data_IF_483643910670
#
_entry.id   IF_483643910670
#
_cell.length_a   1.000
_cell.length_b   1.000
_cell.length_c   1.000
_cell.angle_alpha   90.00
_cell.angle_beta   90.00
_cell.angle_gamma   90.00
#
_symmetry.space_group_name_H-M   'P 1'
#
loop_
_entity.id
_entity.type
_entity.pdbx_description
1 polymer ?
#
# COMPACT_ATOMS: atom_id res chain seq x y z
N UNK A 1 55.08 -61.78 32.37
CA UNK A 1 54.83 -62.11 31.25
C UNK A 1 53.03 -61.38 30.46
N UNK A 2 52.77 -60.43 30.23
CA UNK A 2 51.35 -59.90 29.92
C UNK A 2 51.18 -60.52 28.52
N UNK A 3 50.18 -61.07 28.35
CA UNK A 3 49.35 -61.86 26.84
C UNK A 3 48.79 -60.72 26.31
N UNK A 4 49.43 -60.02 25.41
CA UNK A 4 48.43 -58.56 24.52
C UNK A 4 47.12 -59.85 24.19
N UNK A 5 45.76 -59.85 24.32
CA UNK A 5 44.53 -59.93 23.58
C UNK A 5 44.33 -60.10 22.72
N UNK A 6 44.40 -60.65 21.27
CA UNK A 6 44.55 -60.89 19.96
C UNK A 6 43.00 -59.66 19.69
N UNK A 7 43.32 -58.56 19.58
CA UNK A 7 41.97 -57.77 18.79
C UNK A 7 41.70 -57.98 17.75
N UNK A 8 40.20 -58.56 17.33
CA UNK A 8 39.47 -58.88 16.57
C UNK A 8 39.18 -57.89 15.17
N UNK A 9 40.21 -57.90 13.95
CA UNK A 9 39.83 -56.99 13.25
C UNK A 9 38.42 -57.16 12.46
N UNK A 10 37.62 -55.86 12.19
CA UNK A 10 36.63 -56.52 11.71
C UNK A 10 36.65 -56.80 10.36
N UNK A 11 35.84 -57.68 9.73
CA UNK A 11 35.61 -58.21 8.28
C UNK A 11 35.16 -57.36 7.69
N UNK A 12 35.86 -57.78 6.62
CA UNK A 12 35.25 -56.64 5.27
C UNK A 12 33.75 -56.31 4.66
N UNK A 13 33.03 -57.27 5.07
CA UNK A 13 31.65 -57.90 5.17
C UNK A 13 30.94 -56.57 6.22
N UNK A 14 31.37 -56.45 7.38
CA UNK A 14 31.01 -55.39 8.53
C UNK A 14 31.23 -54.14 8.24
N UNK A 15 32.29 -53.64 7.54
CA UNK A 15 32.66 -52.61 6.91
C UNK A 15 31.74 -51.93 6.12
N UNK A 16 31.39 -53.18 5.19
CA UNK A 16 30.74 -52.96 3.91
C UNK A 16 28.99 -52.76 4.71
N UNK A 17 28.55 -53.28 5.63
CA UNK A 17 27.14 -53.15 5.91
C UNK A 17 27.22 -51.94 6.88
N UNK A 18 28.07 -51.79 7.06
CA UNK A 18 28.20 -50.19 8.69
C UNK A 18 28.47 -49.38 7.15
N UNK A 19 28.93 -49.19 6.32
CA UNK A 19 28.98 -47.88 5.23
C UNK A 19 27.68 -47.85 5.02
N UNK A 20 26.71 -49.04 4.33
CA UNK A 20 25.51 -49.00 3.84
C UNK A 20 24.12 -49.11 5.08
N UNK A 21 24.15 -48.82 5.89
CA UNK A 21 23.45 -48.24 7.08
C UNK A 21 23.94 -47.15 7.24
N UNK A 22 24.64 -46.60 7.63
CA UNK A 22 25.39 -45.40 7.57
C UNK A 22 24.59 -44.15 6.80
N UNK A 23 25.11 -44.97 5.43
CA UNK A 23 24.49 -44.21 4.24
C UNK A 23 23.06 -43.98 4.04
N UNK A 24 21.98 -45.27 4.20
CA UNK A 24 20.68 -45.14 4.65
C UNK A 24 20.22 -44.00 5.15
N UNK A 25 20.47 -44.46 6.63
CA UNK A 25 20.61 -42.99 7.46
C UNK A 25 20.89 -41.46 7.54
N UNK A 26 22.03 -41.57 6.66
CA UNK A 26 22.93 -39.86 6.56
C UNK A 26 21.38 -39.44 5.22
N UNK A 27 20.92 -40.23 4.64
CA UNK A 27 19.95 -39.88 3.16
C UNK A 27 18.69 -39.31 4.16
N UNK A 28 18.47 -40.26 5.39
CA UNK A 28 17.22 -40.13 6.13
C UNK A 28 17.19 -39.00 6.40
N UNK A 29 18.50 -38.87 7.71
CA UNK A 29 18.57 -37.01 8.21
C UNK A 29 18.85 -36.19 7.26
N UNK A 30 19.38 -36.37 6.00
CA UNK A 30 18.93 -35.24 5.11
C UNK A 30 17.96 -34.77 4.63
N UNK A 31 16.89 -35.73 4.19
CA UNK A 31 15.45 -35.43 3.90
C UNK A 31 14.57 -34.91 4.69
N UNK A 32 14.77 -35.20 6.09
CA UNK A 32 14.12 -34.71 7.10
C UNK A 32 14.67 -33.32 7.35
N UNK A 33 15.94 -32.96 7.21
CA UNK A 33 16.34 -31.50 7.35
C UNK A 33 15.79 -30.66 6.11
N UNK A 34 15.86 -31.48 4.77
CA UNK A 34 15.11 -30.79 3.62
C UNK A 34 13.41 -30.40 3.74
N UNK A 35 12.85 -31.17 4.84
CA UNK A 35 11.71 -31.32 5.01
C UNK A 35 11.52 -30.10 5.74
N UNK A 36 12.52 -30.23 7.03
CA UNK A 36 11.93 -28.63 8.60
C UNK A 36 12.48 -27.52 7.45
N UNK A 37 13.83 -27.49 7.23
CA UNK A 37 13.89 -25.90 6.72
C UNK A 37 12.91 -25.70 5.46
N UNK A 38 11.98 -26.55 4.69
CA UNK A 38 11.46 -25.77 3.62
C UNK A 38 10.20 -25.37 3.95
N UNK A 39 9.70 -26.25 5.81
CA UNK A 39 8.65 -25.44 6.27
C UNK A 39 8.70 -24.28 7.23
N UNK A 40 10.32 -24.26 7.26
CA UNK A 40 10.63 -22.66 8.11
C UNK A 40 10.53 -21.60 7.25
N UNK A 41 10.88 -21.88 5.76
CA UNK A 41 10.75 -20.63 4.73
C UNK A 41 9.25 -20.93 4.67
N UNK A 42 8.41 -21.44 4.33
CA UNK A 42 6.66 -21.31 4.10
C UNK A 42 6.29 -20.62 5.20
N UNK A 43 6.34 -20.41 6.46
CA UNK A 43 5.82 -20.09 7.25
C UNK A 43 6.32 -18.87 7.49
N UNK A 44 7.40 -18.22 7.00
CA UNK A 44 8.13 -16.90 7.16
C UNK A 44 7.45 -16.23 5.80
N UNK A 45 7.46 -16.80 4.62
CA UNK A 45 6.57 -15.97 3.87
C UNK A 45 5.07 -15.76 3.51
N UNK A 46 4.67 -16.67 4.74
CA UNK A 46 3.14 -16.89 5.22
C UNK A 46 3.10 -15.52 5.72
N UNK A 47 3.63 -15.13 6.88
CA UNK A 47 4.10 -14.30 7.82
C UNK A 47 3.62 -12.91 6.90
N UNK A 48 5.33 -12.85 6.49
CA UNK A 48 5.65 -11.51 5.80
C UNK A 48 4.57 -11.36 4.69
N UNK A 49 3.87 -12.03 3.97
CA UNK A 49 2.47 -11.46 2.98
C UNK A 49 1.52 -11.02 3.95
N UNK A 50 0.82 -11.67 5.24
CA UNK A 50 0.05 -11.76 5.89
C UNK A 50 0.14 -10.10 6.54
N UNK A 51 1.10 -10.09 6.99
CA UNK A 51 1.56 -8.66 7.41
C UNK A 51 1.72 -7.22 6.19
N UNK A 52 2.77 -7.53 5.28
CA UNK A 52 2.32 -6.84 4.44
C UNK A 52 0.78 -6.40 3.81
N UNK A 53 0.03 -7.39 3.05
CA UNK A 53 -1.34 -6.84 2.80
C UNK A 53 -2.29 -6.78 4.09
N UNK A 54 -1.95 -6.93 5.36
CA UNK A 54 -2.62 -5.83 6.56
C UNK A 54 -1.84 -5.01 6.63
N UNK A 55 -0.50 -4.06 6.24
CA UNK A 55 -0.29 -3.04 6.20
C UNK A 55 -0.48 -2.32 4.70
N UNK A 56 -0.66 -2.89 4.07
CA UNK A 56 -1.37 -2.25 2.62
C UNK A 56 -2.84 -1.67 2.84
N UNK A 57 -3.77 -2.96 3.59
CA UNK A 57 -5.13 -2.64 3.70
C UNK A 57 -5.28 -1.22 4.50
N UNK A 58 -4.46 -1.23 5.61
CA UNK A 58 -4.36 -0.07 6.95
C UNK A 58 -3.98 1.46 5.82
N UNK A 59 -3.07 1.09 5.11
CA UNK A 59 -2.64 2.35 4.09
C UNK A 59 -4.09 2.85 3.48
N UNK A 60 -4.23 1.95 2.61
CA UNK A 60 -5.65 2.26 1.98
C UNK A 60 -7.15 2.82 2.84
N UNK A 61 -7.51 1.93 3.61
CA UNK A 61 -8.43 2.53 4.56
C UNK A 61 -8.18 3.53 5.08
N UNK A 62 -6.61 3.93 5.45
CA UNK A 62 -6.52 5.32 6.16
C UNK A 62 -6.63 6.62 4.34
N UNK A 63 -6.52 6.03 3.69
CA UNK A 63 -6.64 7.05 2.23
C UNK A 63 -7.78 7.19 2.32
N UNK A 64 -8.95 6.14 2.10
CA UNK A 64 -10.09 5.87 1.57
C UNK A 64 -11.19 6.81 2.94
N UNK A 65 -10.77 6.89 4.64
CA UNK A 65 -11.52 7.59 5.34
C UNK A 65 -10.99 9.12 5.24
N UNK A 66 -10.12 9.66 4.40
CA UNK A 66 -9.65 11.01 4.05
C UNK A 66 -10.38 11.23 2.36
N UNK A 67 -11.07 10.49 1.87
CA UNK A 67 -11.55 10.42 0.66
C UNK A 67 -13.13 11.66 0.62
N UNK A 68 -13.00 12.58 -0.12
CA UNK A 68 -14.08 13.39 -0.46
C UNK A 68 -14.53 13.14 -1.84
N UNK A 69 -15.61 13.77 -1.27
CA UNK A 69 -16.74 13.07 -2.48
C UNK A 69 -16.94 11.67 -2.85
N UNK A 70 -17.12 11.70 -4.57
CA UNK A 70 -17.01 10.01 -4.98
C UNK A 70 -15.96 9.60 -5.11
N UNK A 71 -15.85 8.23 -5.20
CA UNK A 71 -14.44 7.36 -5.80
C UNK A 71 -15.43 6.98 -7.31
N UNK A 72 -13.78 7.18 -8.28
CA UNK A 72 -14.29 6.21 -9.35
C UNK A 72 -13.55 5.17 -8.89
N UNK A 73 -14.45 4.09 -9.09
CA UNK A 73 -14.29 2.44 -8.67
C UNK A 73 -13.84 2.02 -10.43
N UNK A 74 -13.03 1.49 -10.91
CA UNK A 74 -12.67 0.25 -11.89
C UNK A 74 -12.11 -1.06 -11.48
N UNK A 75 -12.92 -2.13 -11.77
CA UNK A 75 -12.66 -3.14 -11.29
C UNK A 75 -12.72 -4.31 -12.74
N UNK A 76 -11.80 -4.42 -13.20
CA UNK A 76 -11.61 -5.33 -14.20
C UNK A 76 -11.47 -6.70 -14.31
N UNK A 77 -11.16 -6.93 -12.97
CA UNK A 77 -11.11 -8.18 -12.67
C UNK A 77 -9.85 -8.97 -12.96
N UNK A 78 -9.10 -7.88 -13.63
CA UNK A 78 -8.14 -7.97 -14.40
C UNK A 78 -6.09 -7.48 -13.85
N UNK A 79 -5.41 -7.57 -14.75
CA UNK A 79 -4.55 -6.53 -14.21
C UNK A 79 -4.50 -5.00 -14.45
N UNK A 80 -4.49 -4.00 -13.56
CA UNK A 80 -4.60 -2.97 -13.77
C UNK A 80 -5.90 -2.17 -13.43
N UNK A 81 -7.01 -2.91 -12.10
CA UNK A 81 -7.69 -2.48 -11.86
C UNK A 81 -7.12 -1.05 -10.80
N UNK A 82 -8.02 -0.48 -10.37
CA UNK A 82 -7.94 1.07 -10.14
C UNK A 82 -8.71 1.41 -9.23
N UNK A 83 -8.18 2.43 -8.20
CA UNK A 83 -9.50 3.10 -7.66
C UNK A 83 -9.05 4.27 -7.78
N UNK A 84 -9.78 5.61 -8.39
CA UNK A 84 -9.16 7.18 -8.59
C UNK A 84 -10.27 7.49 -7.28
N UNK A 85 -9.80 8.62 -6.61
CA UNK A 85 -10.20 9.20 -5.55
C UNK A 85 -9.58 10.52 -5.49
N UNK A 86 -10.67 12.09 -4.72
CA UNK A 86 -9.80 13.15 -4.54
C UNK A 86 -9.95 12.79 -2.74
N UNK A 87 -8.45 13.23 -2.86
CA UNK A 87 -8.29 12.83 -0.70
C UNK A 87 -8.41 14.48 -0.18
N UNK A 88 -8.70 14.56 0.60
CA UNK A 88 -8.83 16.10 1.73
C UNK A 88 -7.77 16.47 2.12
N UNK A 89 -6.88 17.47 2.25
CA UNK A 89 -5.71 17.56 2.46
C UNK A 89 -5.89 18.30 4.05
N UNK A 90 -6.83 19.56 3.33
CA UNK A 90 -7.15 20.55 5.04
C UNK A 90 -8.37 21.11 4.03
N UNK A 91 -9.27 22.31 4.85
CA UNK A 91 -10.29 22.81 4.91
C UNK A 91 -9.69 24.04 5.98
N UNK A 92 -10.51 25.62 5.89
CA UNK A 92 -10.87 27.02 6.09
C UNK A 92 -11.31 27.71 5.93
N UNK A 93 -11.48 29.06 6.33
CA UNK A 93 -12.04 30.19 5.82
C UNK A 93 -11.21 31.06 4.85
N UNK A 94 -10.81 31.68 4.12
CA UNK A 94 -10.18 32.70 3.31
C UNK A 94 -10.69 34.03 4.56
N UNK A 95 -9.49 34.71 4.88
CA UNK A 95 -9.05 35.82 5.66
C UNK A 95 -9.51 36.97 4.76
N UNK A 96 -9.44 36.89 3.56
CA UNK A 96 -9.55 37.94 2.64
C UNK A 96 -8.46 38.82 2.20
N UNK A 97 -8.63 39.69 1.59
CA UNK A 97 -7.08 40.77 0.88
C UNK A 97 -6.65 39.75 -0.17
N UNK A 98 -7.40 38.81 -1.09
CA UNK A 98 -7.06 38.02 -1.67
C UNK A 98 -6.60 38.41 -3.27
N UNK A 99 -5.47 38.36 -3.99
CA UNK A 99 -5.34 39.03 -5.30
C UNK A 99 -5.89 37.84 -6.69
N UNK A 100 -5.49 38.21 -7.77
CA UNK A 100 -6.35 37.02 -8.81
C UNK A 100 -5.55 35.32 -8.41
N UNK A 101 -4.29 35.71 -7.85
CA UNK A 101 -3.30 34.81 -7.66
C UNK A 101 -3.28 33.65 -6.41
N UNK A 102 -3.49 34.56 -5.37
CA UNK A 102 -3.47 34.17 -3.88
C UNK A 102 -4.81 34.05 -3.52
N UNK A 103 -4.63 33.21 -2.69
CA UNK A 103 -5.95 33.02 -1.18
C UNK A 103 -5.09 32.85 0.14
N UNK A 104 -5.85 33.96 0.86
CA UNK A 104 -4.78 34.19 2.47
C UNK A 104 -5.89 33.41 3.54
N UNK A 105 -5.10 32.52 4.00
CA UNK A 105 -5.55 32.33 5.53
C UNK A 105 -4.65 32.66 6.92
N UNK A 106 -4.92 33.68 7.62
CA UNK A 106 -3.92 34.09 8.64
C UNK A 106 -4.04 33.29 9.69
N UNK A 107 -4.94 31.98 9.73
CA UNK A 107 -5.34 31.16 10.73
C UNK A 107 -4.87 29.68 10.66
N UNK A 108 -3.83 29.65 9.29
CA UNK A 108 -2.84 28.63 9.01
C UNK A 108 -1.71 28.76 9.15
N UNK A 109 -0.62 27.65 9.95
CA UNK A 109 0.58 27.93 9.70
C UNK A 109 0.90 26.72 9.18
N UNK A 110 1.10 26.35 7.67
CA UNK A 110 1.67 25.49 6.51
C UNK A 110 2.85 25.48 7.31
N UNK A 111 3.62 24.29 6.51
CA UNK A 111 5.18 24.31 5.65
C UNK A 111 5.27 24.84 4.92
N UNK A 112 6.24 25.69 4.54
CA UNK A 112 6.40 26.36 3.43
C UNK A 112 6.67 25.66 1.92
N UNK A 113 5.66 25.74 1.04
CA UNK A 113 5.44 24.83 -0.10
C UNK A 113 5.12 23.55 0.10
N UNK A 114 4.79 22.91 1.26
CA UNK A 114 3.92 21.96 1.33
C UNK A 114 2.57 21.62 0.75
N UNK A 115 2.32 22.44 -0.66
CA UNK A 115 1.17 22.24 -1.61
C UNK A 115 1.98 22.63 -2.88
N UNK A 116 3.25 22.92 -2.61
CA UNK A 116 4.00 23.04 -3.91
C UNK A 116 3.35 21.38 -5.03
N UNK A 117 3.18 22.21 -6.09
CA UNK A 117 3.27 20.70 -7.21
C UNK A 117 4.49 20.19 -7.20
N UNK A 118 4.09 18.71 -7.17
CA UNK A 118 5.35 17.95 -7.32
C UNK A 118 5.35 17.05 -8.05
N UNK A 119 6.43 16.23 -8.25
CA UNK A 119 6.23 14.59 -9.02
C UNK A 119 5.33 13.89 -8.09
N UNK A 120 4.85 14.09 -6.97
CA UNK A 120 4.23 13.34 -6.52
C UNK A 120 2.52 13.72 -6.45
N UNK A 121 2.53 15.22 -7.02
CA UNK A 121 0.79 15.73 -6.73
C UNK A 121 0.75 17.32 -7.60
N UNK A 122 -0.40 17.72 -7.81
CA UNK A 122 -0.81 18.42 -7.67
C UNK A 122 -1.79 18.74 -6.97
N UNK A 123 -1.67 19.74 -6.35
CA UNK A 123 -2.83 20.24 -4.74
C UNK A 123 -4.17 21.09 -5.73
N UNK A 124 -5.24 21.35 -5.53
CA UNK A 124 -6.10 22.22 -5.70
C UNK A 124 -6.53 22.58 -4.65
N UNK A 125 -7.17 24.21 -4.80
CA UNK A 125 -7.90 24.81 -3.76
C UNK A 125 -9.09 24.79 -4.73
N UNK A 126 -10.05 24.83 -3.72
CA UNK A 126 -11.78 24.51 -4.46
C UNK A 126 -12.21 25.72 -3.12
N UNK A 127 -13.25 26.30 -4.05
CA UNK A 127 -13.91 27.52 -3.20
C UNK A 127 -15.39 26.53 -2.99
N UNK A 128 -16.03 26.27 -1.21
CA UNK A 128 -17.21 24.99 -1.55
C UNK A 128 -18.27 26.21 -0.85
N UNK A 129 -17.81 27.14 -1.02
CA UNK A 129 -18.83 28.11 0.22
C UNK A 129 -18.62 29.92 0.05
N UNK A 130 -19.55 30.86 0.21
CA UNK A 130 -19.18 31.94 0.22
C UNK A 130 -18.72 32.69 -1.42
N UNK A 131 -18.22 33.87 -1.36
CA UNK A 131 -18.04 34.72 -2.53
C UNK A 131 -16.73 33.73 -3.22
N UNK A 132 -17.14 33.49 -4.73
CA UNK A 132 -16.40 32.45 -5.79
C UNK A 132 -16.59 30.87 -5.53
N UNK A 133 -18.06 30.55 -4.94
CA UNK A 133 -18.37 29.01 -4.75
C UNK A 133 -18.20 28.98 -6.35
N UNK A 134 -17.84 27.42 -6.07
CA UNK A 134 -17.33 26.45 -7.63
C UNK A 134 -16.24 26.93 -8.05
N UNK A 135 -15.27 27.64 -8.28
CA UNK A 135 -14.10 27.59 -8.46
C UNK A 135 -12.75 26.99 -7.42
N UNK A 136 -12.27 26.30 -8.87
CA UNK A 136 -11.42 24.75 -8.22
C UNK A 136 -10.09 25.77 -9.20
N UNK A 137 -9.05 25.89 -8.55
CA UNK A 137 -7.61 26.51 -9.34
C UNK A 137 -6.30 25.51 -8.28
N UNK A 138 -5.58 25.07 -9.34
CA UNK A 138 -4.30 24.51 -9.16
C UNK A 138 -3.45 24.91 -8.10
N UNK A 139 -2.57 24.44 -7.13
CA UNK A 139 -1.87 25.51 -6.39
C UNK A 139 -0.28 25.43 -6.94
N UNK A 140 0.45 26.16 -7.18
CA UNK A 140 1.40 26.57 -7.97
C UNK A 140 2.57 26.36 -6.14
N UNK A 141 2.34 26.95 -5.37
CA UNK A 141 3.08 26.94 -4.05
C UNK A 141 2.16 27.78 -2.77
N UNK A 142 2.53 27.52 -1.70
CA UNK A 142 2.15 28.21 -0.34
C UNK A 142 3.40 28.68 0.47
N UNK A 143 2.99 30.05 1.52
CA UNK A 143 3.56 30.35 2.76
C UNK A 143 2.53 29.84 3.91
N UNK A 144 3.28 30.13 4.72
CA UNK A 144 2.73 29.76 6.15
C UNK A 144 1.04 30.07 6.20
N UNK A 145 0.65 30.94 5.63
CA UNK A 145 -0.83 31.56 5.66
C UNK A 145 -1.07 31.85 4.25
N UNK A 146 -0.48 31.55 2.95
CA UNK A 146 -0.76 32.08 1.67
C UNK A 146 -0.94 30.85 0.78
N UNK A 147 -1.90 30.71 -0.34
CA UNK A 147 -1.84 29.73 -1.51
C UNK A 147 -1.43 30.13 -2.25
N UNK A 148 -0.75 30.35 -3.32
CA UNK A 148 -0.19 30.42 -4.87
C UNK A 148 -0.58 29.69 -5.40
N UNK A 149 -1.40 30.32 -6.78
CA UNK A 149 -2.38 29.48 -7.97
C UNK A 149 -1.85 29.92 -9.25
N UNK A 150 -2.00 28.63 -9.89
CA UNK A 150 -1.00 28.70 -11.11
C UNK A 150 -2.49 29.34 -11.91
N UNK A 151 -3.56 29.25 -11.60
CA UNK A 151 -4.50 29.94 -12.35
C UNK A 151 -5.33 31.05 -11.74
N UNK A 152 -5.93 32.18 -12.07
CA UNK A 152 -6.64 33.34 -11.20
C UNK A 152 -7.99 33.06 -11.12
N UNK A 153 -8.45 33.51 -9.96
CA UNK A 153 -9.79 33.47 -9.94
C UNK A 153 -10.09 34.43 -10.51
N UNK A 154 -11.84 34.10 -10.99
CA UNK A 154 -13.10 34.72 -11.84
C UNK A 154 -13.14 35.44 -11.01
N UNK A 155 -13.78 34.92 -9.91
CA UNK A 155 -14.58 35.96 -8.80
C UNK A 155 -13.72 35.61 -7.21
N UNK A 156 -12.99 36.92 -7.28
CA UNK A 156 -12.12 36.85 -5.92
C UNK A 156 -12.78 36.24 -4.55
N UNK A 157 -12.27 35.66 -3.62
CA UNK A 157 -12.55 35.06 -2.63
C UNK A 157 -12.63 36.20 -2.14
N UNK A 158 -13.64 36.28 -0.66
CA UNK A 158 -13.28 37.17 0.25
C UNK A 158 -13.13 36.38 1.83
N UNK A 159 -13.61 37.20 3.03
CA UNK A 159 -13.31 36.55 4.55
C UNK A 159 -14.95 35.48 4.49
N UNK A 160 -15.60 35.36 3.94
CA UNK A 160 -16.73 34.58 4.33
C UNK A 160 -16.32 33.04 3.07
N UNK A 161 -15.63 33.19 2.04
CA UNK A 161 -15.21 32.23 1.43
C UNK A 161 -14.56 30.74 1.80
N UNK A 162 -15.17 29.48 2.19
CA UNK A 162 -14.96 28.25 3.05
C UNK A 162 -14.23 27.56 1.58
N UNK A 163 -13.15 27.33 2.16
CA UNK A 163 -12.72 26.74 0.99
C UNK A 163 -11.64 25.27 1.63
N UNK A 164 -11.40 24.11 0.43
CA UNK A 164 -10.74 23.19 0.95
C UNK A 164 -9.42 22.81 0.18
N UNK A 165 -8.15 22.13 0.67
CA UNK A 165 -7.23 22.07 -0.26
C UNK A 165 -7.81 20.17 -0.69
N UNK A 166 -7.24 19.65 -1.82
CA UNK A 166 -7.60 18.78 -2.53
C UNK A 166 -6.36 17.98 -3.14
N UNK A 167 -6.14 16.75 -3.29
CA UNK A 167 -5.05 16.00 -4.09
C UNK A 167 -5.69 14.59 -5.07
N UNK A 168 -5.44 14.34 -6.23
CA UNK A 168 -6.08 13.00 -6.64
C UNK A 168 -5.35 12.18 -6.31
N UNK A 169 -5.72 10.79 -5.86
CA UNK A 169 -4.68 9.55 -5.47
C UNK A 169 -5.37 9.11 -6.34
N UNK A 170 -4.87 7.46 -6.65
CA UNK A 170 -5.11 6.24 -7.61
C UNK A 170 -4.14 4.74 -6.93
N UNK A 171 -5.20 4.49 -6.62
CA UNK A 171 -4.77 2.78 -6.16
C UNK A 171 -4.70 2.13 -6.94
N UNK A 172 -3.69 1.63 -7.80
CA UNK A 172 -3.83 0.77 -9.02
C UNK A 172 -3.09 -0.69 -8.35
N UNK A 173 -3.54 -1.84 -9.26
CA UNK A 173 -3.08 -2.85 -9.27
C UNK A 173 -1.98 -3.11 -10.79
N UNK A 174 -0.75 -3.20 -10.41
CA UNK A 174 -0.11 -3.42 -11.70
C UNK A 174 -0.35 -4.59 -12.75
N UNK A 175 0.34 -5.12 -13.87
CA UNK A 175 0.23 -6.42 -14.06
C UNK A 175 1.50 -7.37 -13.70
N UNK A 176 2.35 -6.36 -12.32
CA UNK A 176 3.27 -7.20 -11.80
C UNK A 176 3.05 -7.72 -10.40
N UNK A 177 1.62 -8.24 -10.37
CA UNK A 177 0.70 -8.23 -8.99
C UNK A 177 1.70 -7.38 -8.34
N UNK A 178 1.98 -6.17 -7.89
CA UNK A 178 2.22 -5.28 -7.27
C UNK A 178 0.55 -4.22 -7.23
N UNK A 179 1.05 -3.64 -5.59
CA UNK A 179 0.12 -2.88 -5.35
C UNK A 179 0.48 -1.53 -5.32
N UNK A 180 0.03 -0.86 -5.66
CA UNK A 180 0.57 0.74 -5.58
C UNK A 180 -0.43 1.64 -5.49
N UNK A 181 -0.13 2.71 -4.63
CA UNK A 181 -0.43 4.15 -4.55
C UNK A 181 0.28 4.67 -5.59
N UNK A 182 -0.53 5.61 -6.43
CA UNK A 182 -0.10 6.50 -7.19
C UNK A 182 -0.84 7.89 -6.78
N UNK A 183 0.01 9.27 -6.62
CA UNK A 183 -0.54 10.62 -6.14
C UNK A 183 -0.41 11.18 -7.96
N UNK A 184 -1.02 12.18 -7.66
CA UNK A 184 -1.01 13.15 -8.98
C UNK A 184 0.27 13.89 -9.80
N UNK A 185 0.92 13.23 -10.00
CA UNK A 185 2.21 13.43 -10.33
C UNK A 185 3.20 12.52 -10.97
N UNK A 186 3.05 11.24 -10.81
CA UNK A 186 3.66 9.77 -10.97
C UNK A 186 4.40 9.13 -10.04
N UNK A 187 4.28 9.67 -9.00
CA UNK A 187 5.01 8.84 -7.71
C UNK A 187 4.34 7.59 -7.39
N UNK A 188 4.98 6.89 -7.72
CA UNK A 188 3.91 5.62 -7.30
C UNK A 188 4.70 4.78 -5.60
N UNK A 189 4.09 4.44 -4.72
CA UNK A 189 4.47 3.56 -3.32
C UNK A 189 4.31 2.54 -3.79
N UNK A 190 4.72 1.28 -3.92
CA UNK A 190 4.69 0.32 -3.18
C UNK A 190 4.34 -0.15 -1.74
N UNK A 191 2.79 -0.91 -2.26
CA UNK A 191 2.34 -1.10 -0.65
C UNK A 191 2.32 -2.46 -0.88
N UNK A 192 1.89 -3.38 -1.27
CA UNK A 192 2.21 -4.55 -1.61
C UNK A 192 3.27 -5.58 -2.58
N UNK A 193 3.22 -6.39 -2.76
CA UNK A 193 3.62 -7.44 -3.80
C UNK A 193 2.64 -8.66 -3.45
N UNK A 194 2.45 -9.37 -4.74
CA UNK A 194 2.08 -10.49 -5.18
C UNK A 194 0.54 -10.33 -4.52
N UNK A 195 -0.24 -9.68 -4.89
CA UNK A 195 -1.64 -9.61 -5.06
C UNK A 195 -2.38 -9.94 -6.75
N UNK A 196 -3.19 -10.94 -6.40
CA UNK A 196 -3.57 -11.69 -7.45
C UNK A 196 -5.31 -10.68 -7.67
N UNK A 197 -5.89 -10.34 -6.71
CA UNK A 197 -7.02 -9.75 -6.76
C UNK A 197 -7.02 -8.03 -5.79
N UNK A 198 -7.54 -7.43 -6.39
CA UNK A 198 -8.31 -6.20 -5.51
C UNK A 198 -9.26 -6.08 -6.16
N UNK A 199 -10.19 -5.67 -5.11
CA UNK A 199 -11.93 -5.53 -5.76
C UNK A 199 -12.52 -4.35 -4.90
N UNK A 200 -12.98 -3.25 -5.18
CA UNK A 200 -13.75 -2.40 -4.65
C UNK A 200 -15.44 -2.39 -4.88
N UNK A 201 -15.74 -2.48 -3.57
CA UNK A 201 -17.08 -2.05 -4.10
C UNK A 201 -17.42 -1.10 -2.95
N UNK A 202 -18.56 -0.02 -3.52
CA UNK A 202 -19.37 1.12 -2.99
C UNK A 202 -20.76 0.74 -2.74
N UNK A 203 -20.90 -0.13 -1.44
CA UNK A 203 -22.59 -0.55 -1.41
C UNK A 203 -23.30 1.12 -0.96
N UNK A 204 -22.54 1.92 -0.27
CA UNK A 204 -23.12 2.82 -0.34
C UNK A 204 -22.30 4.65 -0.28
N UNK A 205 -22.98 5.95 -0.54
CA UNK A 205 -22.22 7.14 -0.65
C UNK A 205 -21.29 7.23 0.59
N UNK A 206 -21.30 6.50 1.42
CA UNK A 206 -20.44 7.12 2.67
C UNK A 206 -19.86 5.79 3.34
N UNK A 207 -19.60 4.49 2.41
CA UNK A 207 -18.82 3.67 2.77
C UNK A 207 -18.09 2.68 1.25
N UNK A 208 -17.38 1.99 1.61
CA UNK A 208 -16.16 1.26 0.82
C UNK A 208 -15.81 -0.17 1.12
N UNK A 209 -16.14 -1.17 0.42
CA UNK A 209 -15.54 -2.38 0.96
C UNK A 209 -13.92 -2.86 -0.03
N UNK A 210 -13.42 -2.92 0.77
CA UNK A 210 -12.35 -3.61 -0.38
C UNK A 210 -11.64 -4.66 0.03
N UNK A 211 -11.66 -5.66 -1.20
CA UNK A 211 -11.18 -6.93 -0.85
C UNK A 211 -9.66 -7.23 -1.50
N UNK A 212 -8.64 -8.09 -0.32
CA UNK A 212 -7.45 -7.90 -1.63
C UNK A 212 -7.03 -9.23 -1.01
N UNK A 213 -6.35 -10.30 -2.22
CA UNK A 213 -6.47 -11.50 -1.91
C UNK A 213 -4.82 -11.44 -2.75
N UNK A 214 -3.98 -11.85 -1.67
CA UNK A 214 -2.65 -12.29 -1.84
C UNK A 214 -2.10 -13.50 -1.78
N UNK A 215 -0.75 -13.66 -2.43
CA UNK A 215 -0.14 -15.38 -2.24
C UNK A 215 1.23 -15.25 -1.81
N UNK A 216 1.31 -15.94 -1.73
CA UNK A 216 3.19 -16.29 -1.17
C UNK A 216 3.38 -16.08 -2.54
N UNK A 217 5.10 -15.61 -2.42
CA UNK A 217 6.10 -15.60 -3.49
C UNK A 217 7.10 -16.88 -4.41
N UNK A 218 6.80 -18.10 -3.60
CA UNK A 218 7.61 -18.46 -3.82
C UNK A 218 6.63 -20.40 -3.32
N UNK A 219 6.26 -21.12 -3.98
CA UNK A 219 5.34 -22.78 -3.86
C UNK A 219 5.55 -23.08 -2.70
N UNK A 220 4.82 -23.49 -1.87
CA UNK A 220 5.46 -24.68 -1.06
C UNK A 220 5.83 -25.63 -1.80
N UNK A 221 7.44 -26.09 -1.42
CA UNK A 221 8.30 -27.27 -1.89
C UNK A 221 7.42 -28.50 -1.74
N UNK A 222 6.37 -28.75 -0.68
CA UNK A 222 5.50 -30.41 -0.69
C UNK A 222 4.68 -30.30 -0.89
N UNK A 223 3.94 -29.47 -1.10
CA UNK A 223 2.51 -29.07 -2.17
C UNK A 223 2.83 -28.51 -3.52
N UNK A 224 3.91 -28.27 -3.77
CA UNK A 224 3.94 -27.05 -5.44
C UNK A 224 1.99 -26.38 -5.16
N UNK A 225 2.04 -25.75 -4.43
CA UNK A 225 1.33 -24.75 -4.31
C UNK A 225 1.26 -23.57 -3.84
N UNK A 226 0.84 -22.23 -4.40
CA UNK A 226 0.64 -20.95 -3.60
C UNK A 226 0.04 -20.80 -2.38
N UNK A 227 0.58 -20.54 -1.33
CA UNK A 227 -0.57 -20.24 -0.30
C UNK A 227 -1.34 -18.96 -0.70
N UNK A 228 -2.57 -18.54 -0.15
CA UNK A 228 -3.47 -17.94 -0.59
C UNK A 228 -4.03 -16.83 0.66
N UNK A 229 -3.79 -15.49 0.89
CA UNK A 229 -4.73 -14.79 1.99
C UNK A 229 -5.60 -13.55 1.79
N UNK A 230 -6.65 -13.65 2.20
CA UNK A 230 -7.47 -12.68 1.60
C UNK A 230 -8.39 -11.67 2.85
N UNK A 231 -8.05 -10.86 2.53
CA UNK A 231 -8.76 -9.83 3.44
C UNK A 231 -9.65 -8.95 2.87
N UNK A 232 -10.75 -8.73 3.63
CA UNK A 232 -11.78 -8.01 3.01
C UNK A 232 -12.08 -6.76 4.26
N UNK A 233 -12.00 -5.46 4.35
CA UNK A 233 -12.48 -4.33 4.82
C UNK A 233 -13.16 -3.50 4.16
N UNK A 234 -14.72 -3.15 5.69
CA UNK A 234 -14.98 -1.73 4.91
C UNK A 234 -15.00 -0.86 5.54
N UNK A 235 -15.06 0.39 4.55
CA UNK A 235 -14.25 1.49 5.44
C UNK A 235 -15.37 3.04 4.98
N UNK A 236 -15.94 3.25 6.29
CA UNK A 236 -16.92 4.66 6.03
C UNK A 236 -15.74 5.56 5.99
N UNK A 237 -16.12 6.99 5.18
CA UNK A 237 -15.73 8.43 5.02
C UNK A 237 -15.61 8.43 6.19
N UNK A 238 -15.01 9.65 6.55
CA UNK A 238 -14.84 10.61 7.59
C UNK A 238 -15.71 11.90 7.72
N UNK A 239 -16.35 12.25 6.06
CA UNK A 239 -16.92 13.26 5.95
C UNK A 239 -18.15 13.02 4.72
N UNK A 240 -18.86 11.93 5.31
CA UNK A 240 -19.65 11.25 4.38
C UNK A 240 -21.05 11.79 5.76
#
# INVERSE_FOLDING_TARGET
MKTLKSETAFTHVEVLMALAIGGMLVTGMFQLYLFSASGALVQNETVQMQADARAAMDLIAQDLRQLYGSATVSTTLTPNDTLSFTRLEDSGYSSGGNSAFSLNDTRKFWATNAFAPSSAGTYVAQIVGGAGMGQTNAISGNTGSQLSLSTGWGTLPDATSLYIITRSKTLTRTADNTLRSITAGGSSLLLAANIMSLSFAQPDPNSITIDVTARTSVQDPRTQRFVYYSLSKMVVKRNG
#
